data_IF_463714738912
#
_entry.id   IF_463714738912
#
_cell.length_a   1.000
_cell.length_b   1.000
_cell.length_c   1.000
_cell.angle_alpha   90.00
_cell.angle_beta   90.00
_cell.angle_gamma   90.00
#
_symmetry.space_group_name_H-M   'P 1'
#
loop_
_entity.id
_entity.type
_entity.pdbx_description
1 polymer ?
#
# COMPACT_ATOMS: atom_id res chain seq x y z
N UNK A 1 -30.51 -2.03 5.80
CA UNK A 1 -29.44 -1.65 5.02
C UNK A 1 -28.44 -1.45 5.14
N UNK A 2 -26.64 -2.62 4.94
CA UNK A 2 -25.68 -2.33 5.58
C UNK A 2 -25.10 -1.60 4.64
N UNK A 3 -24.44 -0.73 5.04
CA UNK A 3 -23.44 0.42 4.06
C UNK A 3 -21.95 -0.25 4.29
N UNK A 4 -21.16 -0.34 3.46
CA UNK A 4 -19.96 -1.21 3.50
C UNK A 4 -18.41 -0.51 3.52
N UNK A 5 -18.73 0.70 3.54
CA UNK A 5 -17.12 1.29 3.98
C UNK A 5 -16.50 2.04 5.19
N UNK A 6 -17.05 1.36 6.28
CA UNK A 6 -16.25 1.61 7.22
C UNK A 6 -14.64 1.29 7.48
N UNK A 7 -13.85 1.59 7.15
CA UNK A 7 -12.55 1.43 7.42
C UNK A 7 -12.34 0.85 8.76
N UNK A 8 -12.00 -0.27 9.09
CA UNK A 8 -11.59 -1.21 10.63
C UNK A 8 -10.06 -0.34 10.81
N UNK A 9 -10.15 1.03 11.64
CA UNK A 9 -8.99 1.35 12.36
C UNK A 9 -8.93 0.95 13.75
N UNK A 10 -7.84 -0.23 13.84
CA UNK A 10 -7.98 -0.90 14.87
C UNK A 10 -6.23 0.02 15.26
N UNK A 11 -6.88 0.39 16.63
CA UNK A 11 -5.60 1.39 17.39
C UNK A 11 -4.95 0.52 18.27
N UNK A 12 -3.72 -0.39 18.61
CA UNK A 12 -3.03 -1.43 19.37
C UNK A 12 -2.44 -0.01 20.65
N UNK A 13 -3.76 0.11 21.49
CA UNK A 13 -2.76 1.14 22.64
C UNK A 13 -2.15 0.60 23.95
N UNK A 14 -0.83 -0.36 23.87
CA UNK A 14 -0.29 -1.23 24.78
C UNK A 14 1.01 -2.12 24.15
N UNK A 15 1.52 -1.52 23.13
CA UNK A 15 2.32 -1.81 22.74
C UNK A 15 3.42 -1.05 22.30
N UNK A 16 4.75 -1.31 22.76
CA UNK A 16 6.20 0.04 22.09
C UNK A 16 6.31 -0.09 21.13
N UNK A 17 5.64 -1.36 20.02
CA UNK A 17 5.98 -0.95 18.61
C UNK A 17 4.74 -1.00 18.51
N UNK A 18 4.06 0.13 18.61
CA UNK A 18 2.25 0.70 17.76
C UNK A 18 2.54 0.54 16.74
N UNK A 19 1.32 -0.18 15.67
CA UNK A 19 1.69 -0.07 14.39
C UNK A 19 0.21 0.43 13.84
N UNK A 20 -0.58 1.00 13.24
CA UNK A 20 -1.62 1.74 12.02
C UNK A 20 -1.61 0.14 10.94
N UNK A 21 -2.61 -0.51 10.68
CA UNK A 21 -2.87 -1.24 9.86
C UNK A 21 -4.28 -0.94 8.93
N UNK A 22 -4.27 -0.63 7.56
CA UNK A 22 -5.49 -0.37 6.75
C UNK A 22 -5.68 -1.59 5.98
N UNK A 23 -7.13 -2.15 6.15
CA UNK A 23 -7.31 -3.58 5.37
C UNK A 23 -8.66 -2.64 3.96
N UNK A 24 -8.74 -2.81 3.21
CA UNK A 24 -9.87 -2.16 2.75
C UNK A 24 -10.33 -2.71 1.34
N UNK A 25 -11.86 -3.55 0.99
CA UNK A 25 -12.24 -3.89 -0.35
C UNK A 25 -12.54 -2.64 -1.37
N UNK A 26 -12.10 -2.20 -2.17
CA UNK A 26 -12.82 -1.50 -3.42
C UNK A 26 -13.99 -1.70 -4.20
N UNK A 27 -14.94 -0.71 -4.32
CA UNK A 27 -15.78 -0.92 -4.60
C UNK A 27 -15.77 -0.51 -6.41
N UNK A 28 -15.73 -1.78 -6.67
CA UNK A 28 -15.30 -1.92 -8.46
C UNK A 28 -16.50 -1.37 -9.24
N UNK A 29 -17.68 -1.19 -8.90
CA UNK A 29 -18.76 -1.14 -9.69
C UNK A 29 -19.28 0.62 -9.53
N UNK A 30 -18.58 1.38 -8.74
CA UNK A 30 -18.57 2.28 -8.40
C UNK A 30 -17.35 3.01 -9.44
N UNK A 31 -16.72 2.22 -10.22
CA UNK A 31 -15.19 2.54 -10.68
C UNK A 31 -15.90 1.82 -12.08
N UNK A 32 -17.06 1.34 -12.88
CA UNK A 32 -17.73 0.43 -13.73
C UNK A 32 -16.63 -0.18 -14.07
N UNK A 33 -15.80 -0.82 -13.17
CA UNK A 33 -14.83 -2.04 -13.23
C UNK A 33 -15.45 -3.57 -12.78
N UNK A 34 -15.32 -4.32 -13.73
CA UNK A 34 -15.53 -5.71 -13.48
C UNK A 34 -14.59 -6.66 -12.50
N UNK A 35 -13.37 -6.19 -12.89
CA UNK A 35 -12.65 -7.16 -11.89
C UNK A 35 -11.36 -5.64 -11.83
N UNK A 36 -10.21 -6.18 -11.26
CA UNK A 36 -8.77 -5.14 -11.23
C UNK A 36 -8.12 -5.87 -12.38
N UNK A 37 -8.14 -4.92 -13.39
CA UNK A 37 -7.79 -5.68 -14.48
C UNK A 37 -6.00 -5.26 -14.52
N UNK A 38 -5.56 -7.17 -13.74
CA UNK A 38 -4.55 -7.20 -13.02
C UNK A 38 -3.08 -6.87 -13.52
N UNK A 39 -2.66 -6.42 -15.14
CA UNK A 39 -1.77 -5.59 -15.21
C UNK A 39 -1.88 -4.24 -15.00
N UNK A 40 -2.87 -3.11 -15.42
CA UNK A 40 -2.88 -1.74 -15.24
C UNK A 40 -2.81 -0.95 -13.94
N UNK A 41 -3.71 -1.50 -13.27
CA UNK A 41 -3.61 -1.24 -11.78
C UNK A 41 -3.03 -1.60 -11.01
N UNK A 42 -2.57 -2.84 -10.77
CA UNK A 42 -1.22 -3.27 -10.14
C UNK A 42 -0.08 -2.91 -10.56
N UNK A 43 0.08 -2.60 -11.44
CA UNK A 43 1.43 -1.76 -12.20
C UNK A 43 1.83 -0.59 -11.83
N UNK A 44 0.19 -0.04 -11.66
CA UNK A 44 0.38 1.23 -11.25
C UNK A 44 0.68 1.34 -8.85
N UNK A 45 0.09 0.93 -8.71
CA UNK A 45 0.03 0.55 -7.40
C UNK A 45 1.38 0.26 -6.82
N UNK A 46 2.08 -1.00 -7.72
CA UNK A 46 3.39 -1.38 -7.47
C UNK A 46 4.59 -0.22 -7.73
N UNK A 47 4.08 0.24 -9.07
CA UNK A 47 5.18 1.95 -8.93
C UNK A 47 4.98 2.80 -7.93
N UNK A 48 3.95 3.39 -7.42
CA UNK A 48 3.68 3.89 -6.20
C UNK A 48 4.36 3.09 -5.56
N UNK A 49 4.30 2.41 -4.77
CA UNK A 49 5.37 1.48 -3.89
C UNK A 49 6.77 1.61 -3.54
N UNK A 50 7.39 1.38 -5.30
CA UNK A 50 8.80 2.17 -5.08
C UNK A 50 9.00 3.41 -4.89
N UNK A 51 8.15 4.19 -5.59
CA UNK A 51 7.63 5.73 -5.18
C UNK A 51 8.54 6.36 -3.78
N UNK A 52 7.15 5.65 -3.38
CA UNK A 52 7.55 5.42 -1.78
C UNK A 52 8.78 5.34 -0.85
N UNK A 53 9.39 4.22 -1.13
CA UNK A 53 11.25 3.79 -0.87
C UNK A 53 11.91 5.22 -1.26
N UNK A 54 11.75 5.57 -2.48
CA UNK A 54 12.33 6.55 -2.68
C UNK A 54 12.61 8.10 -2.37
N UNK A 55 11.35 8.07 -1.98
CA UNK A 55 10.55 9.60 -1.73
C UNK A 55 10.80 9.43 -0.14
N UNK A 56 10.66 8.86 0.59
CA UNK A 56 10.75 8.92 2.31
C UNK A 56 12.47 8.04 2.80
N UNK A 57 13.00 7.08 1.79
CA UNK A 57 14.04 6.15 2.51
C UNK A 57 13.30 5.36 3.62
N UNK A 58 12.25 4.68 3.58
CA UNK A 58 11.72 3.76 4.44
C UNK A 58 11.90 2.65 3.75
N UNK A 59 12.01 2.01 4.87
CA UNK A 59 11.90 -0.27 3.95
C UNK A 59 10.50 -0.02 3.63
N UNK A 60 10.00 -0.60 2.51
CA UNK A 60 8.90 -0.98 1.87
C UNK A 60 9.12 -2.81 1.73
N UNK A 61 7.48 -3.28 1.94
CA UNK A 61 7.64 -4.33 1.49
C UNK A 61 5.92 -4.24 0.60
N UNK A 62 6.54 -4.71 -0.55
CA UNK A 62 5.05 -5.23 -1.16
C UNK A 62 4.89 -7.22 -0.98
N UNK A 63 4.12 -7.41 -0.67
CA UNK A 63 3.18 -8.63 -0.78
C UNK A 63 4.50 -10.11 -0.17
N UNK A 64 4.75 -9.20 1.07
CA UNK A 64 5.96 -9.99 1.45
C UNK A 64 7.40 -9.77 1.49
N UNK A 65 7.97 -9.57 0.14
CA UNK A 65 9.22 -8.99 -0.09
C UNK A 65 9.51 -7.50 -0.45
N UNK A 66 10.81 -7.56 0.10
CA UNK A 66 11.42 -6.55 0.20
C UNK A 66 11.58 -5.71 -1.07
N UNK A 67 10.81 -4.24 -1.33
CA UNK A 67 11.36 -3.53 -2.86
C UNK A 67 12.93 -3.33 -2.26
N UNK A 68 13.35 -3.83 -3.75
CA UNK A 68 15.07 -3.83 -3.84
C UNK A 68 15.00 -2.32 -4.09
N UNK A 69 15.73 -1.13 -3.63
CA UNK A 69 16.03 -0.48 -4.17
C UNK A 69 17.54 0.07 -4.16
N UNK A 70 18.15 0.01 -5.27
CA UNK A 70 19.36 0.59 -5.32
C UNK A 70 19.70 2.07 -5.03
N UNK A 71 19.93 2.76 -4.52
CA UNK A 71 20.50 4.16 -3.97
C UNK A 71 21.56 4.29 -4.96
N UNK A 72 21.98 5.31 -5.70
CA UNK A 72 22.88 5.86 -6.51
C UNK A 72 23.80 6.16 -5.15
N UNK A 73 24.98 6.04 -4.49
CA UNK A 73 25.96 6.40 -4.24
C UNK A 73 25.99 7.28 -4.83
N UNK A 74 25.71 8.87 -4.70
CA UNK A 74 26.39 9.74 -5.38
C UNK A 74 27.95 9.68 -4.10
N UNK A 75 28.75 9.92 -4.51
CA UNK A 75 29.82 9.91 -4.29
C UNK A 75 30.26 11.36 -4.76
N UNK A 76 30.62 12.47 -4.14
CA UNK A 76 30.75 13.89 -3.82
C UNK A 76 32.26 13.70 -3.99
#
# INVERSE_FOLDING_TARGET
>A
MFHPQDTIINKTCHNPKGFTRIIFTSDLKRFQMNKFDDDDLVSLFTRCAYNVVISTGCKVTLNGKCIPIRFFQFNF
#
